data_IF_439151343118
#
_entry.id   IF_439151343118
#
_cell.length_a   1.000
_cell.length_b   1.000
_cell.length_c   1.000
_cell.angle_alpha   90.00
_cell.angle_beta   90.00
_cell.angle_gamma   90.00
#
_symmetry.space_group_name_H-M   'P 1'
#
loop_
_entity.id
_entity.type
_entity.pdbx_description
1 polymer ?
#
# COMPACT_ATOMS: atom_id res chain seq x y z
N UNK A 1 -20.28 -19.92 -22.00
CA UNK A 1 -19.80 -18.15 -22.81
C UNK A 1 -18.95 -17.67 -21.93
N UNK A 2 -17.45 -17.49 -22.86
CA UNK A 2 -16.73 -16.65 -22.10
C UNK A 2 -16.83 -15.03 -22.73
N UNK A 3 -17.75 -14.17 -22.40
CA UNK A 3 -17.70 -13.45 -23.01
C UNK A 3 -16.42 -12.19 -22.74
N UNK A 4 -15.48 -12.65 -23.49
CA UNK A 4 -14.70 -11.15 -24.12
C UNK A 4 -14.89 -9.87 -23.80
N UNK A 5 -14.12 -9.00 -22.77
CA UNK A 5 -14.54 -7.63 -22.92
C UNK A 5 -13.85 -7.26 -24.32
N UNK A 6 -15.00 -6.22 -24.92
CA UNK A 6 -14.99 -6.05 -26.72
C UNK A 6 -13.63 -4.50 -25.45
N UNK A 7 -12.39 -5.20 -25.99
CA UNK A 7 -11.30 -3.67 -26.32
C UNK A 7 -11.56 -2.49 -26.79
N UNK A 8 -12.55 -1.88 -26.89
CA UNK A 8 -12.06 -0.60 -27.94
C UNK A 8 -10.99 0.26 -27.49
N UNK A 9 -10.24 0.27 -28.73
CA UNK A 9 -8.90 0.97 -28.99
C UNK A 9 -9.53 2.39 -28.37
N UNK A 10 -9.31 2.76 -27.02
CA UNK A 10 -9.58 4.12 -27.06
C UNK A 10 -8.30 4.96 -27.39
N UNK A 11 -8.47 5.86 -28.69
CA UNK A 11 -7.11 6.36 -29.05
C UNK A 11 -6.04 7.06 -27.96
N UNK A 12 -5.56 7.20 -28.33
CA UNK A 12 -3.66 7.96 -27.74
C UNK A 12 -4.27 8.77 -26.61
N UNK A 13 -5.67 8.79 -25.53
CA UNK A 13 -5.55 9.59 -24.19
C UNK A 13 -4.73 8.76 -23.16
N UNK A 14 -3.83 9.85 -22.61
CA UNK A 14 -3.61 9.60 -21.66
C UNK A 14 -4.36 9.10 -20.39
N UNK A 15 -4.17 7.67 -19.82
CA UNK A 15 -4.97 7.37 -18.26
C UNK A 15 -5.00 8.28 -17.40
N UNK A 16 -5.98 8.08 -16.70
CA UNK A 16 -6.04 9.38 -15.61
C UNK A 16 -5.11 8.68 -14.65
N UNK A 17 -4.36 9.51 -13.48
CA UNK A 17 -3.49 9.73 -12.62
C UNK A 17 -4.42 8.78 -11.77
N UNK A 18 -5.18 9.76 -10.81
CA UNK A 18 -6.11 9.27 -10.14
C UNK A 18 -7.98 9.02 -10.21
N UNK A 19 -8.78 8.53 -9.36
CA UNK A 19 -10.28 8.63 -9.57
C UNK A 19 -10.62 10.40 -9.35
N UNK A 20 -9.93 11.32 -8.81
CA UNK A 20 -10.22 12.95 -8.45
C UNK A 20 -10.33 13.09 -9.82
N UNK A 21 -9.55 13.14 -10.84
CA UNK A 21 -9.02 13.69 -12.09
C UNK A 21 -10.26 13.24 -12.80
N UNK A 22 -10.52 12.01 -12.72
CA UNK A 22 -11.85 11.01 -13.89
C UNK A 22 -13.29 11.56 -13.16
N UNK A 23 -13.71 11.90 -11.99
CA UNK A 23 -14.38 13.01 -11.07
C UNK A 23 -14.42 13.99 -11.38
N UNK A 24 -13.70 14.26 -11.88
CA UNK A 24 -13.42 16.35 -11.90
C UNK A 24 -14.35 16.48 -13.13
N UNK A 25 -13.89 15.77 -14.60
CA UNK A 25 -14.20 15.48 -15.76
C UNK A 25 -15.74 15.04 -15.81
N UNK A 26 -16.12 14.05 -15.08
CA UNK A 26 -17.41 13.95 -15.61
C UNK A 26 -18.35 14.66 -14.67
N UNK A 27 -17.86 15.59 -13.75
CA UNK A 27 -18.30 16.79 -12.87
C UNK A 27 -18.80 17.77 -14.15
N UNK A 28 -17.46 18.00 -14.81
CA UNK A 28 -17.58 19.36 -15.80
C UNK A 28 -18.88 18.15 -16.89
N UNK A 29 -19.25 17.03 -17.65
CA UNK A 29 -20.44 17.16 -18.26
C UNK A 29 -21.37 17.27 -17.86
N UNK A 30 -20.98 16.95 -16.73
CA UNK A 30 -22.50 16.86 -15.75
C UNK A 30 -23.34 18.31 -15.63
N UNK A 31 -22.48 19.03 -15.20
CA UNK A 31 -23.11 20.54 -15.26
C UNK A 31 -23.09 21.25 -16.75
N UNK A 32 -22.04 20.60 -17.78
CA UNK A 32 -22.42 21.28 -19.30
C UNK A 32 -23.95 20.69 -19.36
N UNK A 33 -24.48 19.32 -19.14
CA UNK A 33 -25.94 18.76 -19.67
C UNK A 33 -27.26 19.40 -18.63
N UNK A 34 -26.63 19.95 -17.43
CA UNK A 34 -27.58 20.83 -16.41
C UNK A 34 -27.80 21.57 -17.12
N UNK A 35 -26.62 23.18 -17.65
CA UNK A 35 -26.88 24.46 -17.89
C UNK A 35 -27.66 24.29 -20.21
N UNK A 36 -27.43 22.85 -20.34
CA UNK A 36 -27.84 22.77 -21.46
C UNK A 36 -29.48 22.40 -21.87
N UNK A 37 -29.83 22.45 -20.21
CA UNK A 37 -31.26 21.74 -20.64
C UNK A 37 -31.72 20.01 -20.50
N UNK A 38 -30.75 19.24 -19.91
CA UNK A 38 -30.50 18.03 -20.06
C UNK A 38 -30.16 17.60 -18.63
N UNK A 39 -30.51 18.09 -17.96
CA UNK A 39 -30.88 17.63 -16.51
C UNK A 39 -30.92 16.24 -16.45
N UNK A 40 -32.16 15.60 -16.78
CA UNK A 40 -32.46 13.97 -16.87
C UNK A 40 -31.70 13.34 -17.47
N UNK A 41 -30.52 13.41 -17.91
CA UNK A 41 -29.56 12.67 -18.83
C UNK A 41 -28.28 13.01 -17.70
N UNK A 42 -28.27 13.78 -17.12
CA UNK A 42 -27.64 13.46 -15.59
C UNK A 42 -27.61 13.23 -14.92
N UNK A 43 -28.71 12.79 -14.55
CA UNK A 43 -29.48 12.14 -13.37
C UNK A 43 -29.27 10.75 -13.17
N UNK A 44 -29.36 10.13 -14.75
CA UNK A 44 -29.10 8.80 -15.25
C UNK A 44 -27.66 8.36 -15.10
N UNK A 45 -27.06 7.50 -16.00
CA UNK A 45 -25.88 6.82 -15.85
C UNK A 45 -24.71 7.19 -15.15
N UNK A 46 -24.70 8.87 -15.68
CA UNK A 46 -23.73 9.69 -15.31
C UNK A 46 -23.48 10.01 -13.91
N UNK A 47 -24.23 10.27 -13.26
CA UNK A 47 -24.53 10.02 -11.77
C UNK A 47 -24.21 8.72 -11.24
N UNK A 48 -24.69 7.42 -11.73
CA UNK A 48 -24.03 6.60 -11.46
C UNK A 48 -23.02 6.10 -11.02
N UNK A 49 -22.35 6.89 -12.59
CA UNK A 49 -20.55 6.30 -12.59
C UNK A 49 -19.87 7.24 -11.82
N UNK A 50 -20.29 8.77 -11.56
CA UNK A 50 -19.88 9.74 -10.72
C UNK A 50 -20.19 9.27 -9.22
N UNK A 51 -21.02 8.54 -8.54
CA UNK A 51 -21.23 8.10 -7.49
C UNK A 51 -20.50 6.56 -7.29
N UNK A 52 -19.97 6.14 -8.41
CA UNK A 52 -19.27 4.72 -8.50
C UNK A 52 -17.62 5.37 -7.69
N UNK A 53 -17.31 5.99 -8.50
CA UNK A 53 -16.33 6.74 -8.91
C UNK A 53 -15.59 7.40 -7.48
N UNK A 54 -16.77 7.82 -6.97
CA UNK A 54 -16.40 8.70 -5.65
C UNK A 54 -16.56 7.69 -4.31
N UNK A 55 -17.10 6.65 -4.36
CA UNK A 55 -17.18 5.68 -3.48
C UNK A 55 -15.89 4.69 -3.76
N UNK A 56 -15.30 3.85 -4.74
CA UNK A 56 -14.94 2.89 -4.99
C UNK A 56 -13.30 3.42 -5.79
N UNK A 57 -13.54 4.59 -6.24
CA UNK A 57 -12.05 4.99 -6.59
C UNK A 57 -11.58 4.10 -8.06
N UNK A 58 -10.19 3.80 -7.89
CA UNK A 58 -10.07 2.70 -9.40
C UNK A 58 -9.84 2.00 -8.10
N UNK A 59 -9.91 1.54 -7.13
CA UNK A 59 -10.23 0.39 -6.37
C UNK A 59 -11.44 -0.21 -5.99
N UNK A 60 -11.61 -1.30 -5.67
CA UNK A 60 -13.25 -2.00 -5.81
C UNK A 60 -13.51 -1.63 -3.99
N UNK A 61 -12.64 -2.10 -3.32
CA UNK A 61 -12.94 -1.74 -2.03
C UNK A 61 -11.14 -1.75 -1.34
N UNK A 62 -11.28 -0.65 -0.11
CA UNK A 62 -9.92 -0.91 0.71
C UNK A 62 -10.09 -2.22 1.38
N UNK A 63 -8.36 -2.55 1.36
CA UNK A 63 -8.13 -3.67 2.37
C UNK A 63 -6.71 -3.15 2.92
N UNK A 64 -6.89 -4.43 4.34
CA UNK A 64 -5.46 -4.01 5.95
C UNK A 64 -4.65 -5.16 5.21
N UNK A 65 -3.42 -4.78 5.41
CA UNK A 65 -2.69 -5.76 5.21
C UNK A 65 -3.12 -6.15 7.63
N UNK A 66 -2.37 -7.34 7.53
CA UNK A 66 -2.71 -7.96 8.80
C UNK A 66 -1.68 -9.03 8.77
N UNK A 67 -1.16 -9.11 10.15
CA UNK A 67 -0.38 -10.00 10.70
C UNK A 67 -0.11 -10.11 11.80
N UNK A 68 0.52 -10.79 12.62
CA UNK A 68 1.35 -11.57 14.11
C UNK A 68 2.48 -10.84 13.78
N UNK A 69 2.56 -10.15 15.47
CA UNK A 69 3.86 -8.91 15.63
C UNK A 69 5.08 -10.24 15.69
N UNK A 70 4.98 -11.63 16.39
CA UNK A 70 5.85 -12.65 15.86
C UNK A 70 6.78 -12.77 14.63
N UNK A 71 5.41 -12.89 13.44
CA UNK A 71 6.11 -12.85 11.78
C UNK A 71 7.41 -11.95 11.60
N UNK A 72 6.88 -10.27 11.81
CA UNK A 72 7.66 -9.28 12.24
C UNK A 72 8.81 -9.35 13.01
N UNK A 73 8.91 -9.80 13.71
CA UNK A 73 9.98 -10.00 15.01
C UNK A 73 10.98 -10.67 14.23
N UNK A 74 10.79 -12.06 14.17
CA UNK A 74 11.65 -13.11 12.95
C UNK A 74 12.18 -12.17 11.88
N UNK A 75 10.95 -12.01 10.90
CA UNK A 75 11.52 -11.30 9.56
C UNK A 75 12.75 -10.22 9.78
N UNK A 76 12.33 -9.54 10.78
CA UNK A 76 13.33 -8.00 11.15
C UNK A 76 14.79 -8.94 11.61
N UNK A 77 14.37 -9.57 12.86
CA UNK A 77 15.48 -10.33 13.19
C UNK A 77 16.65 -11.05 12.25
N UNK A 78 16.09 -11.61 11.19
CA UNK A 78 16.81 -12.11 9.77
C UNK A 78 17.52 -10.98 9.22
N UNK A 79 16.94 -10.08 8.84
CA UNK A 79 17.42 -9.14 8.22
C UNK A 79 18.71 -7.91 8.62
N UNK A 80 18.19 -8.22 10.32
CA UNK A 80 19.08 -7.29 10.84
C UNK A 80 20.46 -8.18 10.92
N UNK A 81 20.61 -9.54 11.08
CA UNK A 81 21.05 -10.33 10.91
C UNK A 81 22.18 -10.29 9.84
N UNK A 82 21.15 -10.52 8.69
CA UNK A 82 22.00 -10.89 7.53
C UNK A 82 22.70 -9.28 6.85
N UNK A 83 21.94 -7.72 7.53
CA UNK A 83 22.84 -6.79 7.28
C UNK A 83 24.25 -6.71 8.49
N UNK A 84 24.70 -7.76 8.96
CA UNK A 84 25.56 -8.02 9.97
C UNK A 84 25.41 -6.53 11.00
N UNK A 85 24.02 -6.50 11.83
CA UNK A 85 24.05 -5.06 12.22
C UNK A 85 23.29 -5.61 13.70
N UNK A 86 22.77 -6.88 13.41
CA UNK A 86 22.46 -7.69 15.24
C UNK A 86 22.15 -9.51 14.99
N UNK A 87 22.98 -9.85 15.19
CA UNK A 87 23.29 -11.48 15.39
C UNK A 87 22.09 -12.03 16.16
N UNK A 88 21.64 -11.25 17.12
CA UNK A 88 20.87 -11.88 18.21
C UNK A 88 19.74 -10.59 18.55
N UNK A 89 18.79 -10.18 17.56
CA UNK A 89 18.03 -10.01 17.78
C UNK A 89 17.31 -9.69 18.89
N UNK A 90 16.59 -11.34 19.10
CA UNK A 90 15.56 -11.32 20.00
C UNK A 90 15.93 -11.97 21.35
N UNK A 91 17.17 -12.03 21.50
CA UNK A 91 17.98 -12.02 23.11
C UNK A 91 18.08 -10.26 23.39
N UNK A 92 17.55 -9.28 22.54
CA UNK A 92 17.81 -7.83 23.10
C UNK A 92 16.62 -7.45 23.86
N UNK A 93 16.92 -6.92 25.38
CA UNK A 93 15.68 -5.92 26.03
C UNK A 93 14.77 -5.25 25.18
N UNK A 94 13.25 -4.31 25.31
CA UNK A 94 13.03 -4.12 24.94
C UNK A 94 13.14 -2.55 24.50
N UNK A 95 14.51 -1.85 25.64
CA UNK A 95 14.39 -0.35 25.09
C UNK A 95 15.67 -1.01 24.25
N UNK A 96 16.33 -1.70 24.07
CA UNK A 96 17.66 -1.87 23.51
C UNK A 96 17.03 -2.14 21.87
N UNK A 97 15.88 -3.16 21.49
CA UNK A 97 15.41 -3.34 20.52
C UNK A 97 14.51 -2.03 19.63
N UNK A 98 14.24 -1.27 20.58
CA UNK A 98 13.95 0.19 20.35
C UNK A 98 14.61 1.27 19.76
N UNK A 99 16.09 1.01 20.85
CA UNK A 99 16.74 1.60 20.52
C UNK A 99 17.34 1.44 18.85
N UNK A 100 17.52 0.34 18.70
CA UNK A 100 18.30 -0.36 17.47
C UNK A 100 17.30 -0.12 16.45
N UNK A 101 15.65 -0.62 16.49
CA UNK A 101 15.25 -0.25 15.30
C UNK A 101 15.26 1.17 14.95
N UNK A 102 14.80 2.07 16.17
CA UNK A 102 14.48 3.66 15.95
C UNK A 102 15.98 4.18 15.01
N UNK A 103 17.27 3.68 14.98
CA UNK A 103 18.61 3.99 14.55
C UNK A 103 17.95 3.40 13.23
N UNK A 104 17.84 2.08 12.76
CA UNK A 104 17.76 1.97 11.15
C UNK A 104 16.20 2.10 10.44
N UNK A 105 15.44 2.87 11.20
CA UNK A 105 14.45 3.31 10.35
C UNK A 105 14.80 4.75 10.38
N UNK A 106 15.65 5.58 11.05
CA UNK A 106 15.82 6.78 10.96
C UNK A 106 17.05 6.90 9.50
N UNK A 107 17.95 5.78 9.45
CA UNK A 107 18.36 5.69 8.21
C UNK A 107 18.14 5.54 6.87
N UNK A 108 18.45 6.07 5.69
CA UNK A 108 18.05 5.71 4.42
C UNK A 108 18.56 4.31 3.65
N UNK A 109 19.90 3.48 4.50
CA UNK A 109 20.11 2.52 4.03
C UNK A 109 19.57 1.26 4.21
N UNK A 110 18.80 0.53 3.45
CA UNK A 110 18.13 -0.48 3.25
C UNK A 110 19.08 -1.97 4.43
N UNK A 111 18.15 -2.76 4.91
CA UNK A 111 18.87 -3.73 5.18
C UNK A 111 18.68 -5.17 4.13
N UNK A 112 17.47 -5.00 3.80
CA UNK A 112 16.97 -5.83 3.03
C UNK A 112 18.24 -5.65 1.68
N UNK A 113 18.60 -7.26 0.85
CA UNK A 113 19.75 -7.31 -0.15
C UNK A 113 18.98 -8.52 -1.17
N UNK A 114 18.68 -7.93 -2.32
CA UNK A 114 17.96 -9.06 -3.35
C UNK A 114 19.62 -10.11 -3.55
N UNK A 115 20.29 -10.00 -3.12
CA UNK A 115 21.64 -10.73 -3.42
C UNK A 115 21.64 -11.77 -2.32
N UNK A 116 20.80 -11.84 -1.68
CA UNK A 116 20.86 -12.40 -0.24
C UNK A 116 19.58 -13.29 -0.49
N UNK A 117 19.81 -14.97 0.67
CA UNK A 117 18.92 -16.32 0.43
C UNK A 117 18.53 -15.44 1.93
N UNK A 118 17.25 -15.11 2.01
CA UNK A 118 16.35 -15.06 3.44
C UNK A 118 15.34 -16.61 3.59
N UNK A 119 14.97 -16.86 4.53
CA UNK A 119 13.92 -18.08 4.79
C UNK A 119 12.73 -17.68 4.00
N UNK A 120 11.79 -19.00 3.51
CA UNK A 120 10.74 -18.65 3.22
C UNK A 120 9.68 -17.54 3.90
N UNK A 121 9.61 -17.55 5.29
CA UNK A 121 8.51 -16.73 6.03
C UNK A 121 9.11 -15.41 5.66
N UNK A 122 10.67 -14.98 5.69
CA UNK A 122 10.90 -13.37 5.66
C UNK A 122 10.46 -12.94 3.98
N UNK A 123 10.80 -13.62 3.01
CA UNK A 123 10.53 -13.97 1.84
C UNK A 123 9.11 -13.33 1.37
N UNK A 124 8.23 -14.45 2.11
CA UNK A 124 6.69 -14.00 1.74
C UNK A 124 6.48 -12.81 2.57
N UNK A 125 7.01 -12.52 3.86
CA UNK A 125 6.57 -11.48 4.40
C UNK A 125 7.00 -9.87 3.80
N UNK A 126 8.13 -9.84 3.15
CA UNK A 126 8.84 -8.71 2.30
C UNK A 126 7.63 -8.75 0.78
N UNK A 127 7.43 -9.87 0.22
CA UNK A 127 6.85 -10.03 -0.88
C UNK A 127 5.38 -9.63 -0.95
N UNK A 128 4.34 -9.62 0.28
CA UNK A 128 3.42 -8.80 0.64
C UNK A 128 3.99 -7.39 0.54
N UNK A 129 4.90 -6.81 1.80
CA UNK A 129 4.61 -5.30 1.27
C UNK A 129 5.71 -4.52 0.18
N UNK A 130 6.44 -5.33 -0.56
CA UNK A 130 6.23 -5.19 -2.15
C UNK A 130 5.14 -5.19 -2.80
N UNK A 131 4.24 -5.80 -3.24
CA UNK A 131 3.26 -6.08 -3.63
C UNK A 131 2.21 -4.79 -3.32
N UNK A 132 2.16 -4.65 -1.78
CA UNK A 132 1.38 -3.34 -1.09
C UNK A 132 1.65 -2.03 -1.38
N UNK A 133 2.93 -2.01 -1.68
CA UNK A 133 3.89 -0.69 -2.59
C UNK A 133 3.39 -0.47 -3.90
N UNK A 134 3.45 -1.56 -4.33
CA UNK A 134 2.92 -1.40 -6.10
C UNK A 134 1.10 -1.52 -6.28
N UNK A 135 0.10 -2.00 -5.37
CA UNK A 135 -0.76 -1.51 -5.47
C UNK A 135 -1.16 -0.32 -5.06
N UNK A 136 -0.31 0.31 -4.06
CA UNK A 136 -0.42 1.77 -3.49
C UNK A 136 0.00 2.94 -4.73
N UNK A 137 1.13 2.42 -5.32
CA UNK A 137 0.92 3.03 -6.59
C UNK A 137 0.75 3.33 -7.78
N UNK A 138 -0.50 2.13 -7.52
CA UNK A 138 -1.23 1.73 -9.19
C UNK A 138 -2.63 2.58 -8.78
N UNK A 139 -3.21 2.15 -7.65
CA UNK A 139 -4.84 2.47 -7.00
C UNK A 139 -4.95 3.71 -6.42
N UNK A 140 -3.97 4.11 -5.04
CA UNK A 140 -4.08 5.17 -4.54
C UNK A 140 -3.47 4.90 -2.84
N UNK A 141 -3.43 5.54 -2.04
CA UNK A 141 -2.88 5.33 -0.90
C UNK A 141 -4.54 4.65 -0.18
N UNK A 142 -5.36 5.16 -0.76
CA UNK A 142 -7.00 4.51 -0.11
C UNK A 142 -7.36 2.80 -0.50
N UNK A 143 -6.49 2.19 -1.40
CA UNK A 143 -6.48 0.96 -1.32
C UNK A 143 -5.87 0.10 -0.42
N UNK A 144 -4.64 0.65 0.42
CA UNK A 144 -4.40 0.13 1.44
C UNK A 144 -3.76 1.09 2.76
N UNK A 145 -4.62 1.33 2.90
CA UNK A 145 -4.96 2.61 4.37
C UNK A 145 -4.13 2.33 5.46
N UNK A 146 -4.41 0.90 5.69
CA UNK A 146 -3.69 0.27 7.27
C UNK A 146 -3.29 -1.03 7.61
N UNK A 147 -2.26 -0.97 8.08
CA UNK A 147 -1.85 -2.13 8.18
C UNK A 147 -2.33 -2.81 10.26
N UNK A 148 -2.60 -3.75 9.80
CA UNK A 148 -3.06 -4.09 11.72
C UNK A 148 -2.23 -5.23 12.08
N UNK A 149 -1.67 -5.00 12.92
CA UNK A 149 -0.93 -6.02 13.82
C UNK A 149 -1.53 -6.41 15.20
N UNK A 150 -1.15 -8.07 15.60
CA UNK A 150 -2.10 -9.03 16.08
C UNK A 150 -1.10 -9.14 17.25
N UNK A 151 -1.31 -9.53 18.60
CA UNK A 151 -0.59 -9.93 19.16
C UNK A 151 0.81 -8.97 19.79
N UNK A 152 0.45 -7.86 20.10
CA UNK A 152 0.99 -6.53 20.41
C UNK A 152 1.53 -6.68 21.75
N UNK A 153 2.49 -6.85 22.51
CA UNK A 153 2.81 -6.53 23.42
C UNK A 153 3.84 -5.45 24.02
N UNK A 154 4.92 -4.90 23.20
CA UNK A 154 5.59 -4.02 22.89
C UNK A 154 5.22 -2.50 21.71
N UNK A 155 6.38 -1.79 22.24
CA UNK A 155 6.86 -0.90 21.07
C UNK A 155 7.54 -0.84 20.18
N UNK A 156 8.54 -2.08 20.18
CA UNK A 156 9.11 -2.61 19.08
C UNK A 156 8.17 -3.26 18.18
N UNK A 157 7.59 -3.76 18.54
CA UNK A 157 6.08 -4.46 17.21
C UNK A 157 6.00 -3.72 16.20
N UNK A 158 5.51 -2.36 17.03
CA UNK A 158 4.70 -1.19 15.84
C UNK A 158 6.45 -1.02 15.06
N UNK A 159 7.34 -0.92 15.43
CA UNK A 159 9.07 -0.35 15.44
C UNK A 159 9.15 -1.43 13.86
N UNK A 160 8.80 -2.33 14.54
CA UNK A 160 9.81 -3.53 13.52
C UNK A 160 8.66 -3.38 12.29
N UNK A 161 7.19 -3.62 12.52
CA UNK A 161 6.25 -2.99 11.12
C UNK A 161 6.79 -2.26 10.45
N UNK A 162 7.37 -0.80 11.00
CA UNK A 162 8.05 0.34 10.40
C UNK A 162 8.83 0.34 9.65
N UNK A 163 10.03 -0.60 10.34
CA UNK A 163 11.01 -1.05 9.51
C UNK A 163 10.97 -1.59 8.39
N UNK A 164 10.02 -2.52 8.12
CA UNK A 164 9.69 -3.46 7.17
C UNK A 164 8.83 -2.62 6.35
N UNK A 165 7.80 -1.57 6.53
CA UNK A 165 7.57 -0.16 5.59
C UNK A 165 8.42 -0.02 4.93
N UNK A 166 9.63 0.70 6.05
CA UNK A 166 10.68 1.47 5.41
C UNK A 166 11.65 0.29 4.43
N UNK A 167 11.83 -0.55 4.49
CA UNK A 167 12.40 -1.65 3.36
C UNK A 167 12.04 -2.30 2.40
N UNK A 168 10.54 -2.02 2.21
CA UNK A 168 9.94 -2.00 0.98
C UNK A 168 9.29 -0.75 0.38
N UNK A 169 9.60 0.51 0.96
CA UNK A 169 9.91 2.05 0.31
C UNK A 169 7.98 1.90 1.00
N UNK A 170 7.35 1.78 1.84
CA UNK A 170 6.00 2.63 2.25
C UNK A 170 6.16 3.54 2.70
N UNK A 171 7.36 3.30 3.95
CA UNK A 171 7.93 4.39 4.84
C UNK A 171 9.10 5.24 4.50
N UNK A 172 8.80 6.49 4.21
CA UNK A 172 10.62 7.10 4.05
C UNK A 172 10.75 7.64 5.04
N UNK A 173 12.01 7.41 5.02
CA UNK A 173 13.01 8.35 6.59
C UNK A 173 12.63 9.85 6.06
N UNK A 174 12.19 10.24 7.39
CA UNK A 174 12.16 11.83 7.43
C UNK A 174 12.99 12.70 7.36
#
# INVERSE_FOLDING_TARGET
DKVEPVRHEIGHAEPYECSEQLRLDLKVLANSLKLNGSANLAGGRLRRLLRGVQIFGFHLAPIDLRQNSEVHARSVAELLAAAGRCPNYEALSEVDRNKLLIAEISTPRPLYSPYLSYSEETQGELAIFFAARELRQKYGVEALPNCIISKTDGVSDLLELALLLKESGLLLPG
#
